data_IF_549874167142
#
_entry.id   IF_549874167142
#
_cell.length_a   1.000
_cell.length_b   1.000
_cell.length_c   1.000
_cell.angle_alpha   90.00
_cell.angle_beta   90.00
_cell.angle_gamma   90.00
#
_symmetry.space_group_name_H-M   'P 1'
#
loop_
_entity.id
_entity.type
_entity.pdbx_description
1 polymer ?
#
# COMPACT_ATOMS: atom_id res chain seq x y z
N UNK A 1 -35.57 -8.12 41.98
CA UNK A 1 -35.43 -7.66 40.28
C UNK A 1 -34.32 -8.45 40.08
N UNK A 2 -34.10 -9.54 39.53
CA UNK A 2 -33.00 -9.90 38.71
C UNK A 2 -31.92 -9.46 37.88
N UNK A 3 -30.78 -9.24 38.19
CA UNK A 3 -29.83 -8.39 36.78
C UNK A 3 -29.77 -9.53 36.26
N UNK A 4 -30.53 -9.57 34.76
CA UNK A 4 -29.57 -10.42 33.60
C UNK A 4 -28.09 -10.17 33.81
N UNK A 5 -27.34 -11.01 33.53
CA UNK A 5 -25.84 -11.52 33.03
C UNK A 5 -25.70 -10.69 31.99
N UNK A 6 -24.22 -9.91 32.26
CA UNK A 6 -23.99 -9.18 30.88
C UNK A 6 -23.26 -10.61 30.07
N UNK A 7 -23.58 -9.73 28.59
CA UNK A 7 -23.03 -10.63 27.60
C UNK A 7 -21.87 -10.71 27.69
N UNK A 8 -21.11 -12.43 27.36
CA UNK A 8 -19.81 -12.53 27.03
C UNK A 8 -19.21 -10.84 26.35
N UNK A 9 -17.79 -10.27 26.62
CA UNK A 9 -16.99 -9.26 25.48
C UNK A 9 -15.96 -10.19 25.75
N UNK A 10 -16.30 -10.17 24.48
CA UNK A 10 -14.69 -10.28 23.13
C UNK A 10 -14.06 -8.89 23.20
N UNK A 11 -12.98 -9.12 23.95
CA UNK A 11 -11.94 -7.70 23.79
C UNK A 11 -11.59 -7.39 22.49
N UNK A 12 -11.64 -8.62 21.42
CA UNK A 12 -10.80 -8.28 20.08
C UNK A 12 -12.28 -8.01 18.91
N UNK A 13 -13.13 -8.19 19.59
CA UNK A 13 -13.97 -8.18 18.83
C UNK A 13 -14.31 -6.85 18.09
N UNK A 14 -14.73 -6.55 16.99
CA UNK A 14 -14.46 -5.27 16.34
C UNK A 14 -15.75 -5.38 15.62
N UNK A 15 -16.99 -4.25 15.58
CA UNK A 15 -18.32 -4.52 14.91
C UNK A 15 -17.57 -5.04 12.83
N UNK A 16 -17.92 -5.25 12.06
CA UNK A 16 -17.68 -4.52 10.73
C UNK A 16 -18.71 -3.32 10.35
N UNK A 17 -19.43 -3.11 11.37
CA UNK A 17 -20.38 -1.76 10.76
C UNK A 17 -19.22 -0.40 11.49
N UNK A 18 -18.48 -0.68 11.90
CA UNK A 18 -17.50 0.17 11.85
C UNK A 18 -16.71 0.58 10.96
N UNK A 19 -16.14 -0.29 10.30
CA UNK A 19 -15.10 -0.75 8.90
C UNK A 19 -15.56 -1.63 8.56
N UNK A 20 -15.80 -1.65 7.14
CA UNK A 20 -15.51 -2.70 6.09
C UNK A 20 -14.29 -3.77 6.40
N UNK A 21 -14.59 -5.09 6.15
CA UNK A 21 -12.99 -5.59 6.32
C UNK A 21 -11.82 -5.26 5.09
N UNK A 22 -10.79 -4.52 4.64
CA UNK A 22 -10.19 -3.84 4.23
C UNK A 22 -9.88 -5.08 3.07
N UNK A 23 -10.38 -4.92 1.63
CA UNK A 23 -9.65 -5.78 0.55
C UNK A 23 -8.30 -6.62 0.55
N UNK A 24 -7.64 -7.45 0.95
CA UNK A 24 -6.72 -7.51 0.49
C UNK A 24 -5.76 -7.63 -1.38
N UNK A 25 -5.20 -6.75 -1.57
CA UNK A 25 -4.68 -6.84 -3.02
C UNK A 25 -3.91 -8.75 -3.15
N UNK A 26 -3.99 -8.67 -4.67
CA UNK A 26 -3.81 -10.40 -4.84
C UNK A 26 -1.89 -9.84 -5.12
N UNK A 27 -1.28 -11.10 -4.96
CA UNK A 27 0.07 -11.22 -5.40
C UNK A 27 0.14 -11.18 -7.05
N UNK A 28 0.81 -10.34 -8.10
CA UNK A 28 0.85 -10.17 -9.30
C UNK A 28 1.71 -8.89 -9.44
N UNK A 29 2.23 -8.48 -11.27
CA UNK A 29 2.95 -7.73 -11.57
C UNK A 29 2.15 -6.06 -11.85
N UNK A 30 2.79 -5.50 -11.85
CA UNK A 30 2.42 -3.77 -12.54
C UNK A 30 3.29 -3.47 -12.95
N UNK A 31 3.14 -2.42 -13.87
CA UNK A 31 3.82 -1.40 -14.48
C UNK A 31 3.99 -0.40 -14.41
N UNK A 32 4.92 0.52 -13.78
CA UNK A 32 5.13 1.72 -13.49
C UNK A 32 6.10 2.92 -13.90
N UNK A 33 5.13 3.62 -14.54
CA UNK A 33 5.74 4.62 -15.43
C UNK A 33 5.85 5.94 -14.86
N UNK A 34 5.20 5.90 -14.11
CA UNK A 34 5.36 7.89 -13.11
C UNK A 34 4.81 8.52 -13.69
N UNK A 35 3.78 8.50 -14.47
CA UNK A 35 2.95 9.37 -15.38
C UNK A 35 3.98 9.61 -16.71
N UNK A 36 4.14 8.49 -17.36
CA UNK A 36 5.27 8.71 -18.34
C UNK A 36 6.44 9.24 -18.41
N UNK A 37 7.20 9.35 -17.18
CA UNK A 37 8.20 9.97 -16.65
C UNK A 37 9.24 9.23 -16.96
N UNK A 38 9.20 7.74 -17.11
CA UNK A 38 10.04 6.99 -17.93
C UNK A 38 10.06 6.66 -19.08
N UNK A 39 11.00 6.60 -19.94
CA UNK A 39 11.18 6.00 -21.27
C UNK A 39 10.88 4.35 -21.22
N UNK A 40 10.97 3.71 -20.32
CA UNK A 40 10.37 2.43 -20.16
C UNK A 40 9.92 2.26 -18.85
N UNK A 41 8.36 1.27 -18.39
CA UNK A 41 8.34 1.10 -17.39
C UNK A 41 9.00 0.38 -16.44
N UNK A 42 8.78 0.89 -15.18
CA UNK A 42 9.21 -0.33 -14.06
C UNK A 42 8.45 -1.72 -13.83
N UNK A 43 9.27 -2.70 -14.65
CA UNK A 43 8.02 -4.03 -13.75
C UNK A 43 8.52 -4.28 -12.24
N UNK A 44 7.61 -4.69 -12.11
CA UNK A 44 7.37 -4.77 -10.59
C UNK A 44 6.84 -6.12 -10.16
N UNK A 45 7.03 -6.73 -9.78
CA UNK A 45 6.22 -8.28 -8.87
C UNK A 45 6.06 -8.22 -7.21
N UNK A 46 4.37 -7.83 -7.23
CA UNK A 46 4.15 -7.60 -5.73
C UNK A 46 4.09 -9.29 -5.06
N UNK A 47 4.74 -9.52 -4.19
CA UNK A 47 4.54 -11.24 -3.53
C UNK A 47 3.35 -11.04 -2.88
N UNK A 48 2.91 -10.00 -1.92
CA UNK A 48 2.00 -9.71 -1.24
C UNK A 48 2.34 -10.57 -0.03
N UNK A 49 3.58 -10.71 0.18
CA UNK A 49 4.02 -11.73 1.24
C UNK A 49 5.11 -11.32 2.43
N UNK A 50 5.99 -10.16 1.76
CA UNK A 50 6.87 -9.79 2.51
C UNK A 50 7.13 -8.67 2.90
N UNK A 51 8.41 -7.63 3.21
CA UNK A 51 8.17 -6.05 3.36
C UNK A 51 6.70 -5.65 4.10
N UNK A 52 6.72 -4.15 3.04
CA UNK A 52 5.29 -3.70 3.42
C UNK A 52 3.90 -4.32 3.00
N UNK A 53 4.18 -5.73 3.07
CA UNK A 53 2.58 -6.02 2.97
C UNK A 53 3.14 -6.60 1.20
N UNK A 54 4.26 -6.96 0.97
CA UNK A 54 4.72 -7.58 -0.40
C UNK A 54 4.17 -6.73 -1.30
N UNK A 55 3.59 -5.32 -1.00
CA UNK A 55 3.22 -4.42 -2.15
C UNK A 55 4.08 -3.22 -1.94
N UNK A 56 4.13 -2.14 -3.24
CA UNK A 56 5.13 -0.89 -3.50
C UNK A 56 4.46 -0.06 -2.47
N UNK A 57 4.65 1.05 -1.80
CA UNK A 57 4.36 1.87 -0.75
C UNK A 57 4.21 2.88 -1.80
N UNK A 58 2.82 3.45 -1.61
CA UNK A 58 2.21 4.25 -2.27
C UNK A 58 3.10 5.93 -1.58
N UNK A 59 3.41 6.19 -0.69
CA UNK A 59 4.37 7.26 -0.06
C UNK A 59 5.46 7.04 -1.44
N UNK A 60 6.21 5.96 -1.26
CA UNK A 60 7.65 5.90 -1.81
C UNK A 60 7.20 6.67 -3.38
N UNK A 61 5.88 5.84 -4.34
CA UNK A 61 5.33 6.31 -5.33
C UNK A 61 5.22 7.72 -5.09
N UNK A 62 4.55 8.61 -4.72
CA UNK A 62 4.16 10.10 -4.76
C UNK A 62 5.96 10.64 -4.96
N UNK A 63 6.68 10.39 -4.02
CA UNK A 63 8.26 10.60 -4.15
C UNK A 63 8.84 10.22 -4.90
N UNK A 64 8.87 9.05 -5.65
CA UNK A 64 9.28 8.67 -6.58
C UNK A 64 9.09 9.40 -8.28
N UNK A 65 7.73 10.03 -8.28
CA UNK A 65 7.01 10.87 -9.17
C UNK A 65 7.59 12.21 -8.97
N UNK A 66 7.71 12.55 -7.66
CA UNK A 66 8.18 14.12 -7.59
C UNK A 66 9.48 13.94 -8.20
N UNK A 67 10.58 13.28 -7.43
CA UNK A 67 12.22 13.55 -7.83
C UNK A 67 12.37 13.28 -9.51
N UNK A 68 11.44 12.20 -10.07
CA UNK A 68 12.10 12.41 -11.59
C UNK A 68 11.45 13.42 -12.26
N UNK A 69 10.34 14.18 -11.48
CA UNK A 69 9.71 15.12 -12.60
C UNK A 69 10.61 16.32 -11.93
N UNK A 70 11.27 16.93 -10.91
CA UNK A 70 11.71 18.11 -10.54
C UNK A 70 12.88 17.84 -10.36
N UNK A 71 13.94 16.49 -10.19
CA UNK A 71 14.99 16.04 -10.40
C UNK A 71 15.69 15.07 -10.85
N UNK A 72 15.04 14.97 -11.75
CA UNK A 72 15.71 13.56 -12.90
C UNK A 72 16.82 13.93 -13.78
N UNK A 73 17.33 15.39 -13.58
CA UNK A 73 18.46 15.72 -14.41
C UNK A 73 19.49 15.47 -13.56
N UNK A 74 19.34 16.04 -12.07
CA UNK A 74 20.37 15.67 -11.60
C UNK A 74 20.40 14.58 -10.74
N UNK A 75 19.17 13.74 -10.63
CA UNK A 75 19.49 11.99 -10.35
C UNK A 75 20.24 11.39 -11.38
N UNK A 76 20.13 11.93 -12.81
CA UNK A 76 20.79 11.03 -13.53
C UNK A 76 22.26 11.13 -14.26
N UNK A 77 22.59 12.48 -13.54
CA UNK A 77 24.12 12.84 -13.58
C UNK A 77 24.76 12.43 -12.11
N UNK A 78 24.10 11.87 -11.11
CA UNK A 78 24.22 11.39 -9.82
C UNK A 78 25.27 9.77 -10.00
N UNK A 79 26.26 9.86 -9.52
CA UNK A 79 26.94 8.86 -9.86
C UNK A 79 27.33 8.21 -8.54
#
# INVERSE_FOLDING_TARGET
>A
MSRSPSPPLDPVAVSEDLTPLPSLKKAGNADIDFDGQLAQPLKIHEDVRSGCGGQTWPAGLVLGKHMLRYHGRELHDAR
#
